data_IF_372836801248
#
_entry.id   IF_372836801248
#
_cell.length_a   1.000
_cell.length_b   1.000
_cell.length_c   1.000
_cell.angle_alpha   90.00
_cell.angle_beta   90.00
_cell.angle_gamma   90.00
#
_symmetry.space_group_name_H-M   'P 1'
#
loop_
_entity.id
_entity.type
_entity.pdbx_description
1 polymer ?
#
# COMPACT_ATOMS: atom_id res chain seq x y z
N UNK A 1 9.81 5.55 0.86
CA UNK A 1 9.37 4.93 2.19
C UNK A 1 10.89 5.12 2.86
N UNK A 2 9.87 4.15 4.09
CA UNK A 2 10.97 4.25 5.58
C UNK A 2 10.88 2.45 5.66
N UNK A 3 11.83 1.73 5.76
CA UNK A 3 12.07 0.30 6.52
C UNK A 3 11.83 0.36 8.00
N UNK A 4 10.97 -0.01 8.65
CA UNK A 4 10.59 0.17 9.95
C UNK A 4 10.72 -1.43 10.50
N UNK A 5 11.21 -2.39 10.17
CA UNK A 5 11.50 -3.88 10.52
C UNK A 5 13.22 -3.77 10.74
N UNK A 6 13.16 -4.36 12.05
CA UNK A 6 14.67 -4.85 12.84
C UNK A 6 15.12 -6.20 11.62
N UNK A 7 16.42 -5.79 11.73
CA UNK A 7 16.97 -7.13 10.98
C UNK A 7 17.29 -8.57 11.80
N UNK A 8 15.89 -9.13 11.24
CA UNK A 8 15.69 -10.41 11.89
C UNK A 8 16.44 -11.42 10.99
N UNK A 9 16.77 -12.72 11.84
CA UNK A 9 17.64 -13.61 10.44
C UNK A 9 16.02 -14.72 10.26
N UNK A 10 15.62 -14.76 8.97
CA UNK A 10 14.92 -15.75 8.15
C UNK A 10 13.68 -15.04 7.91
N UNK A 11 13.84 -13.32 8.34
CA UNK A 11 12.42 -12.51 8.29
C UNK A 11 11.81 -12.90 6.91
N UNK A 12 10.14 -13.04 7.44
CA UNK A 12 8.88 -13.09 6.88
C UNK A 12 8.59 -11.77 6.28
N UNK A 13 8.72 -10.90 6.92
CA UNK A 13 7.66 -9.73 7.11
C UNK A 13 8.94 -8.37 6.88
N UNK A 14 7.89 -7.43 6.16
CA UNK A 14 8.82 -6.49 5.47
C UNK A 14 7.80 -5.27 5.99
N UNK A 15 8.38 -4.31 7.06
CA UNK A 15 7.42 -3.35 7.57
C UNK A 15 7.91 -1.92 6.76
N UNK A 16 7.31 -0.66 5.95
CA UNK A 16 7.73 -0.16 5.17
C UNK A 16 6.42 1.51 5.49
N UNK A 17 6.73 2.23 5.78
CA UNK A 17 6.33 3.42 6.16
C UNK A 17 6.59 4.15 4.62
N UNK A 18 5.59 4.05 3.60
CA UNK A 18 5.29 4.84 2.75
C UNK A 18 4.61 6.43 2.75
N UNK A 19 5.21 7.32 2.06
CA UNK A 19 4.60 8.68 1.66
C UNK A 19 4.47 8.56 0.35
N UNK A 20 3.16 8.75 -0.15
CA UNK A 20 2.59 9.02 -1.07
C UNK A 20 2.42 10.45 -1.90
N UNK A 21 2.93 11.22 -2.41
CA UNK A 21 2.73 12.59 -2.57
C UNK A 21 1.65 12.92 -3.76
N UNK A 22 0.90 13.72 -4.11
CA UNK A 22 0.13 14.33 -4.23
C UNK A 22 0.13 13.94 -6.00
N UNK A 23 -1.39 13.49 -6.53
CA UNK A 23 -1.33 13.55 -7.88
C UNK A 23 -0.30 12.55 -8.22
N UNK A 24 -0.34 11.07 -7.38
CA UNK A 24 0.93 10.29 -7.71
C UNK A 24 0.46 9.21 -8.01
N UNK A 25 0.66 7.95 -8.42
CA UNK A 25 0.36 6.92 -8.71
C UNK A 25 1.17 5.93 -8.43
N UNK A 26 1.61 4.55 -7.97
CA UNK A 26 2.19 3.48 -7.52
C UNK A 26 2.16 2.36 -8.70
N UNK A 27 3.26 2.01 -9.11
CA UNK A 27 3.04 0.91 -10.15
C UNK A 27 2.04 -0.30 -9.96
N UNK A 28 1.89 -0.75 -10.74
CA UNK A 28 0.77 -2.02 -10.83
C UNK A 28 1.78 -3.16 -10.38
N UNK A 29 1.95 -3.70 -9.65
CA UNK A 29 2.11 -5.11 -9.30
C UNK A 29 1.83 -6.30 -9.57
N UNK A 30 2.27 -7.15 -9.75
CA UNK A 30 1.57 -8.63 -9.94
C UNK A 30 2.65 -9.32 -9.21
N UNK A 31 2.57 -10.04 -8.66
CA UNK A 31 3.94 -11.40 -7.89
C UNK A 31 3.24 -12.95 -7.93
N UNK A 32 3.37 -13.81 -8.07
CA UNK A 32 2.74 -14.99 -8.17
C UNK A 32 2.48 -15.25 -7.00
N UNK A 33 3.12 -14.85 -6.25
CA UNK A 33 2.63 -15.80 -3.92
C UNK A 33 3.16 -14.69 -3.53
N UNK A 34 1.64 -14.49 -2.43
CA UNK A 34 2.24 -13.70 -1.39
C UNK A 34 0.81 -12.71 -1.10
N UNK A 35 0.57 -12.07 0.09
CA UNK A 35 0.12 -11.38 0.18
C UNK A 35 0.35 -9.87 0.74
N UNK A 36 -0.02 -8.80 0.39
CA UNK A 36 -0.14 -8.03 1.00
C UNK A 36 -0.95 -6.77 1.85
N UNK A 37 -0.72 -6.31 2.29
CA UNK A 37 -1.30 -5.48 3.71
C UNK A 37 -1.13 -3.75 3.87
N UNK A 38 -1.73 -3.27 3.90
CA UNK A 38 -1.17 -1.76 4.67
C UNK A 38 -2.83 -1.35 5.03
N UNK A 39 -1.85 -0.19 5.95
CA UNK A 39 -3.47 0.44 6.79
C UNK A 39 -2.68 2.19 6.53
N UNK A 40 -3.52 2.98 6.29
CA UNK A 40 -3.75 4.20 6.04
C UNK A 40 -3.65 4.81 7.07
N UNK A 41 -2.39 5.79 7.47
CA UNK A 41 -2.44 6.55 8.98
C UNK A 41 -2.72 7.80 8.77
N UNK A 42 -2.71 8.43 7.26
CA UNK A 42 -3.02 9.72 6.69
C UNK A 42 -3.09 10.01 5.27
N UNK A 43 -4.04 10.58 5.53
CA UNK A 43 -4.62 10.89 3.96
C UNK A 43 -6.10 9.98 3.10
N UNK A 44 -5.51 10.00 2.09
CA UNK A 44 -6.55 9.20 1.04
C UNK A 44 -6.10 8.47 0.11
N UNK A 45 -6.30 7.65 -0.59
CA UNK A 45 -5.82 6.72 -1.48
C UNK A 45 -6.89 5.81 -2.39
N UNK A 46 -6.85 5.42 -3.58
CA UNK A 46 -7.28 5.31 -4.18
C UNK A 46 -6.66 3.65 -4.64
N UNK A 47 -7.59 2.16 -4.35
CA UNK A 47 -6.67 1.52 -4.63
C UNK A 47 -7.80 0.74 -5.62
N UNK A 48 -7.16 -0.19 -6.89
CA UNK A 48 -7.13 -0.52 -7.84
C UNK A 48 -6.88 -1.98 -7.88
N UNK A 49 -7.67 -3.29 -7.54
CA UNK A 49 -7.59 -4.72 -7.26
C UNK A 49 -8.82 -4.99 -8.35
N UNK A 50 -7.69 -5.59 -9.82
CA UNK A 50 -7.78 -5.79 -11.23
C UNK A 50 -8.87 -4.49 -11.45
N UNK A 51 -10.45 -5.22 -11.81
CA UNK A 51 -11.26 -4.37 -12.33
C UNK A 51 -12.30 -3.59 -11.25
N UNK A 52 -11.87 -3.66 -9.65
CA UNK A 52 -12.25 -2.77 -9.07
C UNK A 52 -11.92 -1.63 -8.31
N UNK A 53 -12.63 -0.41 -7.85
CA UNK A 53 -11.51 0.65 -7.47
C UNK A 53 -12.07 1.04 -5.95
N UNK A 54 -11.72 0.84 -4.90
CA UNK A 54 -11.75 1.32 -3.54
C UNK A 54 -10.95 2.65 -3.05
N UNK A 55 -12.43 3.23 -2.18
CA UNK A 55 -11.32 4.69 -1.94
C UNK A 55 -11.29 4.19 -0.17
N UNK A 56 -9.94 4.81 0.13
CA UNK A 56 -9.36 4.08 1.52
C UNK A 56 -8.84 5.64 2.30
N UNK A 57 -9.42 5.71 3.43
CA UNK A 57 -9.19 7.06 4.21
C UNK A 57 -8.47 6.58 5.62
N UNK A 58 -7.99 7.85 6.16
CA UNK A 58 -7.42 7.60 7.43
C UNK A 58 -8.22 6.58 8.33
N UNK A 59 -7.28 5.38 8.79
CA UNK A 59 -8.00 4.69 9.63
C UNK A 59 -8.97 3.02 9.06
N UNK A 60 -8.77 3.33 7.49
CA UNK A 60 -8.76 2.07 6.76
C UNK A 60 -7.87 1.23 6.42
N UNK A 61 -7.51 -0.12 5.94
CA UNK A 61 -6.97 -0.60 5.70
C UNK A 61 -7.26 -1.96 4.59
N UNK A 62 -6.32 -2.28 3.71
CA UNK A 62 -6.40 -3.60 2.71
C UNK A 62 -5.44 -4.49 3.09
N UNK A 63 -6.55 -5.33 2.70
CA UNK A 63 -5.42 -6.84 2.48
C UNK A 63 -5.95 -7.64 1.44
N UNK A 64 -5.21 -8.35 0.63
CA UNK A 64 -5.30 -9.00 -0.52
C UNK A 64 -4.04 -9.72 -1.05
N UNK A 65 -4.21 -10.61 -2.11
CA UNK A 65 -3.75 -11.57 -2.58
C UNK A 65 -2.93 -10.90 -3.68
N UNK A 66 -1.16 -11.42 -3.67
CA UNK A 66 -0.98 -10.65 -5.18
C UNK A 66 -0.62 -11.17 -6.02
N UNK A 67 -1.59 -12.22 -6.17
CA UNK A 67 -1.62 -12.62 -7.71
C UNK A 67 -2.67 -11.79 -8.82
N UNK A 68 -3.35 -10.92 -8.21
CA UNK A 68 -4.02 -10.14 -8.84
C UNK A 68 -3.63 -8.84 -8.92
N UNK A 69 -3.33 -8.02 -10.71
CA UNK A 69 -3.03 -7.09 -10.40
C UNK A 69 -3.26 -5.97 -9.53
N UNK A 70 -2.60 -4.79 -9.08
CA UNK A 70 -3.40 -3.76 -8.12
C UNK A 70 -2.73 -2.81 -8.00
N UNK A 71 -2.94 -1.59 -7.79
CA UNK A 71 -2.30 -0.41 -7.73
C UNK A 71 -2.61 0.85 -6.58
N UNK A 72 -2.10 1.55 -6.22
CA UNK A 72 -2.55 2.56 -5.27
C UNK A 72 -2.66 3.72 -5.88
N UNK A 73 -3.05 4.99 -5.97
CA UNK A 73 -2.97 6.32 -6.29
C UNK A 73 -3.64 7.23 -5.29
N UNK A 74 -2.98 8.25 -5.21
CA UNK A 74 -3.06 9.36 -4.32
C UNK A 74 -3.49 10.65 -5.45
N UNK A 75 -4.76 10.43 -5.78
CA UNK A 75 -5.65 11.75 -6.40
C UNK A 75 -5.73 12.66 -5.10
N UNK A 76 -5.63 12.77 -4.36
CA UNK A 76 -5.66 14.31 -3.42
C UNK A 76 -4.57 15.19 -3.45
N UNK A 77 -5.04 16.08 -3.03
CA UNK A 77 -3.97 17.51 -2.76
C UNK A 77 -2.84 16.86 -1.86
N UNK A 78 -3.84 16.39 -0.99
CA UNK A 78 -2.20 16.14 0.51
C UNK A 78 -1.58 14.63 -0.03
N UNK A 79 0.05 14.88 0.88
CA UNK A 79 0.19 13.86 1.05
C UNK A 79 -0.50 12.46 1.61
N UNK A 80 -0.21 11.15 1.44
CA UNK A 80 -1.01 10.05 2.03
C UNK A 80 0.30 9.24 2.47
N UNK A 81 0.46 8.92 4.11
CA UNK A 81 1.26 7.91 4.76
C UNK A 81 0.80 6.64 4.90
N UNK A 82 1.08 5.45 4.43
CA UNK A 82 0.69 4.15 4.64
C UNK A 82 1.35 3.65 5.40
N UNK A 83 1.07 2.74 6.17
CA UNK A 83 1.70 1.42 7.00
C UNK A 83 1.62 0.07 6.06
N UNK A 84 2.50 -0.52 5.64
CA UNK A 84 2.78 -1.37 4.43
C UNK A 84 3.73 -2.40 4.51
N UNK A 85 2.68 -3.58 4.56
CA UNK A 85 3.09 -5.08 5.54
C UNK A 85 3.46 -6.14 4.10
#
# INVERSE_FOLDING_TARGET
YRRLDAQIRNQRMNALLMEIPPATALPVVHREEGEDFFYVLEGEVEQTIGDEVFTLRKGDSAHHNTQVDHSVMNKSRRVAKLLWV
#
